data_IF_600802442351
#
_entry.id   IF_600802442351
#
_cell.length_a   1.000
_cell.length_b   1.000
_cell.length_c   1.000
_cell.angle_alpha   90.00
_cell.angle_beta   90.00
_cell.angle_gamma   90.00
#
_symmetry.space_group_name_H-M   'P 1'
#
loop_
_entity.id
_entity.type
_entity.pdbx_description
1 polymer ?
#
# COMPACT_ATOMS: atom_id res chain seq x y z
N UNK A 1 -1.16 1.98 -22.23
CA UNK A 1 0.72 2.33 -22.13
C UNK A 1 0.87 1.98 -20.52
N UNK A 2 1.70 1.19 -20.41
CA UNK A 2 1.66 0.32 -19.23
C UNK A 2 2.62 1.42 -17.93
N UNK A 3 2.15 1.61 -17.48
CA UNK A 3 2.74 2.61 -15.95
C UNK A 3 4.76 1.93 -16.02
N UNK A 4 5.14 3.41 -16.06
CA UNK A 4 6.59 2.62 -15.91
C UNK A 4 7.37 2.06 -14.64
N UNK A 5 7.64 1.42 -15.12
CA UNK A 5 9.02 0.57 -13.87
C UNK A 5 9.87 2.31 -13.64
N UNK A 6 8.83 2.90 -12.42
CA UNK A 6 9.78 4.03 -11.87
C UNK A 6 10.76 3.38 -10.57
N UNK A 7 11.29 2.60 -10.61
CA UNK A 7 11.68 1.86 -9.43
C UNK A 7 10.28 1.73 -8.04
N UNK A 8 9.41 1.89 -8.55
CA UNK A 8 8.60 1.16 -7.42
C UNK A 8 8.83 0.22 -7.01
N UNK A 9 7.87 0.10 -5.31
CA UNK A 9 9.06 -1.09 -4.66
C UNK A 9 7.97 -2.30 -5.03
N UNK A 10 8.05 -3.49 -5.00
CA UNK A 10 7.44 -4.30 -5.21
C UNK A 10 6.51 -5.14 -4.15
N UNK A 11 7.23 -5.43 -2.76
CA UNK A 11 6.62 -5.40 -1.38
C UNK A 11 7.13 -4.33 -0.29
N UNK A 12 6.65 -4.57 0.61
CA UNK A 12 6.89 -3.82 2.14
C UNK A 12 8.10 -3.69 2.35
N UNK A 13 8.90 -4.58 1.94
CA UNK A 13 10.55 -4.57 2.51
C UNK A 13 11.42 -3.76 1.63
N UNK A 14 11.08 -4.02 0.61
CA UNK A 14 11.66 -2.73 -0.49
C UNK A 14 11.36 -1.23 -0.28
N UNK A 15 9.89 -1.35 -0.12
CA UNK A 15 9.27 0.33 0.50
C UNK A 15 10.47 0.76 1.31
N UNK A 16 10.54 -0.26 2.45
CA UNK A 16 10.76 0.50 3.57
C UNK A 16 12.60 0.27 3.93
N UNK A 17 13.28 -0.75 2.86
CA UNK A 17 14.56 0.05 2.91
C UNK A 17 15.51 0.79 1.75
N UNK A 18 13.88 1.30 0.84
CA UNK A 18 14.54 2.37 -0.39
C UNK A 18 14.69 3.93 0.29
N UNK A 19 15.00 4.51 -0.59
CA UNK A 19 15.57 5.95 -0.51
C UNK A 19 14.47 6.85 -0.24
N UNK A 20 13.54 6.31 -0.46
CA UNK A 20 12.36 6.85 -0.12
C UNK A 20 11.26 6.33 0.87
N UNK A 21 11.50 5.58 1.64
CA UNK A 21 11.26 4.70 2.48
C UNK A 21 10.05 5.65 3.51
N UNK A 22 10.21 7.05 4.00
CA UNK A 22 9.37 7.68 4.61
C UNK A 22 8.01 8.28 3.76
N UNK A 23 8.70 8.17 2.27
CA UNK A 23 7.44 8.53 1.57
C UNK A 23 6.58 7.81 1.65
N UNK A 24 6.65 6.10 1.38
CA UNK A 24 5.95 5.24 1.28
C UNK A 24 5.49 4.60 2.70
N UNK A 25 6.23 5.05 3.68
CA UNK A 25 5.33 4.57 4.89
C UNK A 25 4.45 6.26 5.53
N UNK A 26 4.87 7.41 5.04
CA UNK A 26 3.51 8.23 4.65
C UNK A 26 2.37 7.36 4.18
N UNK A 27 2.26 6.96 2.97
CA UNK A 27 1.77 6.75 2.12
C UNK A 27 0.90 5.84 2.50
N UNK A 28 1.54 4.46 3.12
CA UNK A 28 0.89 3.52 4.50
C UNK A 28 0.41 3.64 5.08
N UNK A 29 0.94 4.48 5.89
CA UNK A 29 -0.14 5.16 6.93
C UNK A 29 -1.48 6.28 6.66
N UNK A 30 -1.30 6.94 5.65
CA UNK A 30 -2.76 7.32 5.22
C UNK A 30 -3.42 6.65 4.08
N UNK A 31 -3.41 5.56 3.63
CA UNK A 31 -4.28 4.17 4.03
C UNK A 31 -5.07 3.90 4.59
N UNK A 32 -4.06 3.10 5.84
CA UNK A 32 -4.78 2.52 7.20
C UNK A 32 -5.49 3.49 7.91
N UNK A 33 -5.16 4.58 7.83
CA UNK A 33 -6.21 6.13 8.40
C UNK A 33 -6.76 6.07 7.76
N UNK A 34 -7.56 6.26 6.21
CA UNK A 34 -8.69 6.21 5.49
C UNK A 34 -9.43 4.78 5.77
N UNK A 35 -8.63 3.23 5.73
CA UNK A 35 -9.75 2.83 6.19
C UNK A 35 -10.37 2.67 7.37
N UNK A 36 -9.76 3.17 8.58
CA UNK A 36 -10.13 2.74 9.78
C UNK A 36 -11.41 4.54 9.68
N UNK A 37 -10.98 5.46 9.02
CA UNK A 37 -12.02 6.76 9.01
C UNK A 37 -12.75 6.23 7.84
N UNK A 38 -13.65 5.06 7.22
CA UNK A 38 -14.16 5.27 6.52
C UNK A 38 -14.53 3.65 7.12
N UNK A 39 -14.85 3.58 8.24
CA UNK A 39 -15.54 2.10 8.99
C UNK A 39 -15.52 0.77 8.07
N UNK A 40 -14.71 0.77 6.86
CA UNK A 40 -14.91 -0.31 6.02
C UNK A 40 -14.04 -1.52 6.47
N UNK A 41 -13.29 -1.66 7.69
CA UNK A 41 -12.16 -2.44 8.36
C UNK A 41 -12.24 -2.12 9.19
N UNK A 42 -12.23 -3.42 10.12
CA UNK A 42 -11.97 -3.81 12.04
C UNK A 42 -10.62 -4.93 11.59
N UNK A 43 -9.60 -4.73 12.78
CA UNK A 43 -8.86 -5.43 13.03
C UNK A 43 -9.30 -6.14 13.86
N UNK A 44 -9.33 -7.58 13.55
CA UNK A 44 -10.12 -9.09 14.19
C UNK A 44 -9.05 -10.01 14.27
N UNK A 45 -9.26 -10.66 15.07
CA UNK A 45 -8.46 -12.28 15.43
C UNK A 45 -8.80 -12.96 14.40
N UNK A 46 -8.51 -13.50 13.79
CA UNK A 46 -8.75 -15.00 13.02
C UNK A 46 -9.75 -16.01 13.88
N UNK A 47 -10.92 -16.71 13.47
CA UNK A 47 -11.95 -17.18 13.66
C UNK A 47 -11.40 -18.82 13.86
N UNK A 48 -11.00 -19.79 14.79
CA UNK A 48 -10.76 -21.02 14.69
C UNK A 48 -11.12 -21.74 13.66
N UNK A 49 -10.15 -22.25 12.93
CA UNK A 49 -10.64 -23.47 11.61
C UNK A 49 -10.67 -22.47 10.23
N UNK A 50 -10.69 -20.87 10.35
CA UNK A 50 -10.73 -20.23 9.10
C UNK A 50 -8.90 -20.00 8.57
N UNK A 51 -9.01 -19.38 7.31
CA UNK A 51 -7.41 -19.04 6.72
C UNK A 51 -7.93 -17.62 6.45
N UNK A 52 -6.45 -17.23 7.30
CA UNK A 52 -7.03 -15.67 6.51
C UNK A 52 -6.52 -15.50 4.99
N UNK A 53 -7.07 -14.19 4.33
CA UNK A 53 -6.52 -14.25 3.33
C UNK A 53 -5.59 -13.49 3.42
N UNK A 54 -4.27 -14.14 2.54
CA UNK A 54 -3.11 -13.24 2.47
C UNK A 54 -3.17 -11.33 1.74
N UNK A 55 -3.08 -10.65 2.39
CA UNK A 55 -2.71 -9.00 1.76
C UNK A 55 -1.44 -8.92 1.26
N UNK A 56 -1.41 -7.95 0.32
CA UNK A 56 -0.39 -7.11 -0.26
C UNK A 56 -0.35 -5.84 -0.06
N UNK A 57 0.59 -4.70 -0.14
CA UNK A 57 0.67 -3.81 -0.23
C UNK A 57 0.96 -3.74 -2.01
N UNK A 58 0.64 -2.57 -2.55
CA UNK A 58 0.48 -1.86 -3.82
C UNK A 58 1.00 -0.45 -4.03
N UNK A 59 2.47 -0.35 -4.35
CA UNK A 59 2.72 1.06 -4.52
C UNK A 59 3.16 1.32 -5.90
N UNK A 60 2.48 2.79 -6.00
CA UNK A 60 2.59 3.67 -6.98
C UNK A 60 2.83 4.62 -7.04
N UNK A 61 3.92 5.56 -7.52
CA UNK A 61 3.94 7.01 -8.01
C UNK A 61 3.22 7.53 -9.39
N UNK A 62 2.26 8.41 -8.66
CA UNK A 62 1.75 9.42 -9.75
C UNK A 62 2.42 10.68 -9.88
N UNK A 63 2.50 11.17 -11.27
CA UNK A 63 2.74 12.65 -11.71
C UNK A 63 1.81 13.51 -11.31
N UNK A 64 1.40 14.26 -10.79
CA UNK A 64 0.82 15.57 -10.57
C UNK A 64 1.28 16.24 -11.63
N UNK A 65 -0.29 16.93 -11.86
CA UNK A 65 -0.15 17.93 -13.23
C UNK A 65 0.69 19.62 -13.08
N UNK A 66 1.07 19.73 -12.20
CA UNK A 66 1.98 20.35 -11.55
C UNK A 66 3.56 20.20 -11.35
N UNK A 67 3.63 18.65 -12.06
CA UNK A 67 4.97 17.78 -12.24
C UNK A 67 5.28 17.67 -10.52
N UNK A 68 4.50 17.60 -9.25
CA UNK A 68 5.15 16.55 -8.30
C UNK A 68 4.68 15.43 -8.42
N UNK A 69 5.39 14.65 -7.72
CA UNK A 69 5.18 13.19 -7.61
C UNK A 69 4.45 12.76 -6.18
N UNK A 70 3.95 12.49 -5.86
CA UNK A 70 2.52 11.72 -5.17
C UNK A 70 2.85 10.14 -4.69
N UNK A 71 2.76 9.89 -3.41
CA UNK A 71 3.37 8.55 -3.37
C UNK A 71 1.69 8.08 -2.76
N UNK A 72 1.55 6.72 -3.74
CA UNK A 72 0.39 6.01 -3.36
C UNK A 72 0.78 4.53 -2.96
N UNK A 73 0.63 4.20 -1.79
CA UNK A 73 0.57 2.24 -1.39
C UNK A 73 -1.15 2.48 -1.22
N UNK A 74 -1.26 0.89 -1.29
CA UNK A 74 -2.73 0.56 -1.23
C UNK A 74 -2.42 -1.13 -0.90
N UNK A 75 -3.18 -1.24 0.70
CA UNK A 75 -3.75 -2.54 0.80
C UNK A 75 -4.35 -3.50 0.30
N UNK A 76 -4.38 -4.01 -0.72
CA UNK A 76 -5.11 -4.94 -1.24
C UNK A 76 -4.96 -7.11 -1.14
N UNK A 77 -5.88 -7.21 -1.72
CA UNK A 77 -6.42 -9.26 -0.68
C UNK A 77 -5.47 -9.88 -2.40
N UNK A 78 -4.31 -10.64 -1.56
CA UNK A 78 -3.63 -11.58 -3.02
C UNK A 78 -4.68 -12.57 -3.51
N UNK A 79 -5.30 -12.36 -4.32
CA UNK A 79 -6.07 -13.30 -5.27
C UNK A 79 -5.62 -14.72 -5.26
N UNK A 80 -6.37 -15.67 -5.11
CA UNK A 80 -6.36 -17.14 -5.17
C UNK A 80 -5.48 -17.08 -6.34
#
# INVERSE_FOLDING_TARGET
MLLTDAGEPECYNEAYQGKDASKWELAMNDEMNSLISNQTWELAKLPKGKKALQNKWVFRIKEEHDGSKRYKARLVVKGF
#
